data_IF_285134284208
#
_entry.id   IF_285134284208
#
_cell.length_a   1.000
_cell.length_b   1.000
_cell.length_c   1.000
_cell.angle_alpha   90.00
_cell.angle_beta   90.00
_cell.angle_gamma   90.00
#
_symmetry.space_group_name_H-M   'P 1'
#
loop_
_entity.id
_entity.type
_entity.pdbx_description
1 polymer ?
#
# COMPACT_ATOMS: atom_id res chain seq x y z
N UNK A 1 4.99 48.47 -25.05
CA UNK A 1 5.62 47.75 -24.21
C UNK A 1 4.90 46.75 -24.80
N UNK A 2 5.86 45.43 -25.26
CA UNK A 2 5.85 43.80 -25.27
C UNK A 2 5.82 43.43 -24.25
N UNK A 3 5.98 42.36 -23.28
CA UNK A 3 5.80 41.85 -22.19
C UNK A 3 6.49 40.63 -22.97
N UNK A 4 7.94 40.18 -22.24
CA UNK A 4 8.38 38.63 -22.85
C UNK A 4 7.44 37.43 -22.01
N UNK A 5 7.34 36.72 -23.01
CA UNK A 5 7.14 35.28 -22.16
C UNK A 5 8.40 34.50 -21.81
N UNK A 6 8.36 34.55 -20.59
CA UNK A 6 8.69 34.02 -19.95
C UNK A 6 9.00 31.69 -20.75
N UNK A 7 9.77 31.62 -21.07
CA UNK A 7 9.91 30.36 -22.09
C UNK A 7 10.06 29.16 -20.66
N UNK A 8 8.97 28.46 -19.88
CA UNK A 8 9.07 27.21 -19.16
C UNK A 8 9.08 26.39 -19.89
N UNK A 9 10.03 25.29 -19.68
CA UNK A 9 9.93 24.21 -20.42
C UNK A 9 8.98 23.22 -20.11
N UNK A 10 7.88 22.75 -20.83
CA UNK A 10 7.33 21.88 -20.58
C UNK A 10 8.11 20.38 -20.65
N UNK A 11 7.53 19.77 -19.43
CA UNK A 11 8.53 18.94 -18.69
C UNK A 11 8.18 17.32 -19.80
N UNK A 12 8.11 17.39 -21.04
CA UNK A 12 8.45 16.11 -21.82
C UNK A 12 9.85 16.35 -22.64
N UNK A 13 10.43 14.97 -21.87
CA UNK A 13 11.86 14.01 -22.71
C UNK A 13 11.79 14.50 -23.80
N UNK A 14 11.99 15.42 -24.37
CA UNK A 14 12.45 15.34 -26.36
C UNK A 14 13.72 15.01 -26.35
N UNK A 15 14.20 14.16 -26.10
CA UNK A 15 15.39 13.30 -26.57
C UNK A 15 15.05 11.49 -26.49
N UNK A 16 15.02 10.93 -27.74
CA UNK A 16 15.09 10.00 -27.93
C UNK A 16 14.44 9.43 -29.84
N UNK A 17 15.42 8.88 -30.73
CA UNK A 17 14.19 9.51 -32.26
C UNK A 17 13.64 7.78 -32.17
N UNK A 18 12.36 7.90 -32.42
CA UNK A 18 11.20 6.54 -33.01
C UNK A 18 11.95 6.49 -34.21
N UNK A 19 13.25 5.20 -34.56
CA UNK A 19 13.45 5.08 -35.80
C UNK A 19 12.93 4.00 -35.94
N UNK A 20 11.76 3.04 -35.36
CA UNK A 20 11.45 1.42 -36.12
C UNK A 20 10.35 0.95 -34.85
N UNK A 21 9.05 1.75 -35.27
CA UNK A 21 8.38 1.39 -34.04
C UNK A 21 7.21 0.32 -34.50
N UNK A 22 7.63 -0.77 -33.46
CA UNK A 22 6.76 -2.51 -33.66
C UNK A 22 5.29 -2.24 -32.96
N UNK A 23 4.37 -2.39 -33.56
CA UNK A 23 3.02 -2.76 -33.63
C UNK A 23 2.49 -4.37 -32.79
N UNK A 24 2.76 -4.75 -32.08
CA UNK A 24 2.21 -6.08 -32.00
C UNK A 24 0.86 -6.19 -31.40
N UNK A 25 -0.04 -6.65 -32.10
CA UNK A 25 -1.48 -7.70 -32.11
C UNK A 25 -1.92 -8.73 -31.29
N UNK A 26 -1.89 -8.63 -30.23
CA UNK A 26 -2.86 -9.97 -29.56
C UNK A 26 -4.12 -10.26 -30.04
N UNK A 27 -4.53 -11.52 -30.89
CA UNK A 27 -6.23 -11.20 -31.71
C UNK A 27 -6.72 -12.35 -30.25
N UNK A 28 -6.16 -13.35 -29.62
CA UNK A 28 -6.72 -14.26 -28.41
C UNK A 28 -6.59 -13.46 -27.15
N UNK A 29 -8.12 -13.48 -26.80
CA UNK A 29 -7.85 -12.66 -25.41
C UNK A 29 -7.27 -13.49 -24.37
N UNK A 30 -7.41 -14.26 -24.44
CA UNK A 30 -6.40 -15.55 -23.37
C UNK A 30 -5.08 -15.30 -23.20
N UNK A 31 -4.61 -15.35 -24.46
CA UNK A 31 -2.96 -14.70 -24.37
C UNK A 31 -2.65 -13.71 -24.14
N UNK A 32 -3.41 -12.48 -24.47
CA UNK A 32 -3.23 -11.08 -23.78
C UNK A 32 -3.45 -11.30 -21.88
N UNK A 33 -4.47 -11.96 -21.69
CA UNK A 33 -3.85 -12.38 -20.54
C UNK A 33 -2.85 -12.59 -19.50
N UNK A 34 -2.42 -14.21 -20.44
CA UNK A 34 -1.46 -14.51 -19.82
C UNK A 34 0.08 -13.51 -19.99
N UNK A 35 -0.01 -13.10 -20.82
CA UNK A 35 1.12 -11.74 -21.11
C UNK A 35 0.74 -10.61 -20.27
N UNK A 36 -0.34 -10.27 -19.83
CA UNK A 36 -0.08 -9.27 -18.66
C UNK A 36 -0.11 -9.93 -17.21
N UNK A 37 -0.65 -11.31 -17.01
CA UNK A 37 0.12 -12.00 -15.94
C UNK A 37 1.53 -12.59 -15.66
N UNK A 38 2.49 -12.30 -16.76
CA UNK A 38 3.91 -12.57 -16.86
C UNK A 38 4.32 -11.10 -16.70
N UNK A 39 3.63 -10.15 -17.56
CA UNK A 39 4.21 -9.09 -17.27
C UNK A 39 4.58 -8.51 -15.63
N UNK A 40 3.18 -8.68 -15.07
CA UNK A 40 3.36 -8.67 -13.37
C UNK A 40 4.57 -9.03 -13.14
N UNK A 41 4.48 -10.46 -13.14
CA UNK A 41 5.40 -11.29 -12.18
C UNK A 41 6.93 -10.64 -12.69
N UNK A 42 6.86 -10.29 -13.87
CA UNK A 42 8.41 -9.85 -14.24
C UNK A 42 9.27 -8.74 -13.33
N UNK A 43 8.31 -8.27 -13.06
CA UNK A 43 8.46 -6.85 -12.06
C UNK A 43 9.44 -5.57 -13.17
N UNK A 44 9.26 -5.53 -14.04
CA UNK A 44 9.39 -4.62 -15.18
C UNK A 44 9.31 -3.48 -15.46
N UNK A 45 9.52 -2.60 -15.38
CA UNK A 45 8.79 -0.87 -15.43
C UNK A 45 7.79 -0.58 -16.03
N UNK A 46 8.01 -1.05 -17.50
CA UNK A 46 6.85 -0.91 -18.66
C UNK A 46 6.78 -2.30 -19.75
N UNK A 47 5.27 -2.00 -19.81
CA UNK A 47 5.20 -3.48 -20.82
C UNK A 47 5.87 -3.55 -22.13
N UNK A 48 6.67 -2.80 -23.02
CA UNK A 48 7.57 -2.59 -23.82
C UNK A 48 8.62 -3.08 -23.33
N UNK A 49 8.94 -2.45 -22.02
CA UNK A 49 10.49 -3.09 -21.60
C UNK A 49 10.08 -4.96 -21.38
N UNK A 50 8.91 -5.37 -20.83
CA UNK A 50 8.92 -6.88 -20.47
C UNK A 50 9.36 -7.26 -21.93
N UNK A 51 8.06 -7.35 -22.75
CA UNK A 51 8.39 -7.53 -24.19
C UNK A 51 9.36 -7.80 -24.98
N UNK A 52 10.58 -6.91 -24.75
CA UNK A 52 11.08 -6.46 -25.57
C UNK A 52 12.70 -7.51 -25.01
N UNK A 53 12.36 -7.71 -23.59
CA UNK A 53 13.08 -8.31 -22.73
C UNK A 53 13.00 -9.94 -22.83
N UNK A 54 12.02 -9.98 -23.51
CA UNK A 54 11.12 -11.86 -23.53
C UNK A 54 11.88 -11.92 -25.27
N UNK A 55 11.50 -11.13 -26.21
CA UNK A 55 11.65 -11.25 -27.52
C UNK A 55 13.26 -11.52 -27.94
N UNK A 56 14.37 -10.48 -27.22
CA UNK A 56 15.67 -10.56 -27.06
C UNK A 56 16.23 -11.41 -26.38
N UNK A 57 15.67 -12.44 -25.43
CA UNK A 57 15.87 -13.73 -24.26
C UNK A 57 16.78 -13.24 -23.39
N UNK A 58 16.11 -11.81 -22.69
CA UNK A 58 17.49 -11.34 -22.32
C UNK A 58 16.68 -11.86 -20.48
N UNK A 59 17.71 -12.34 -19.36
CA UNK A 59 17.38 -12.93 -18.21
C UNK A 59 16.26 -12.05 -17.70
N UNK A 60 15.26 -12.01 -17.03
CA UNK A 60 14.68 -11.62 -16.38
C UNK A 60 14.38 -12.42 -14.76
N UNK A 61 14.28 -11.29 -13.53
CA UNK A 61 13.26 -11.91 -12.38
C UNK A 61 12.12 -12.04 -12.30
N UNK A 62 11.81 -13.31 -12.23
CA UNK A 62 9.98 -13.63 -11.89
C UNK A 62 9.71 -13.54 -10.19
N UNK A 63 8.92 -12.37 -9.76
CA UNK A 63 8.90 -12.44 -8.31
C UNK A 63 7.54 -13.24 -8.38
N UNK A 64 7.52 -14.24 -8.09
CA UNK A 64 5.88 -14.97 -7.21
C UNK A 64 5.72 -14.22 -5.59
N UNK A 65 4.59 -13.47 -5.88
CA UNK A 65 3.84 -13.14 -4.75
C UNK A 65 3.28 -14.76 -4.54
N UNK A 66 3.60 -15.14 -3.01
CA UNK A 66 2.72 -15.71 -2.37
C UNK A 66 1.35 -15.39 -1.51
N UNK A 67 0.17 -15.88 -2.51
CA UNK A 67 -0.84 -15.22 -2.32
C UNK A 67 -1.60 -15.92 -0.99
N UNK A 68 -1.00 -16.79 -0.44
CA UNK A 68 -1.15 -17.49 1.25
C UNK A 68 -1.41 -16.83 2.48
N UNK A 69 -1.06 -15.47 2.16
CA UNK A 69 -0.16 -14.79 3.07
C UNK A 69 -1.17 -12.61 2.49
N UNK A 70 -1.69 -12.94 1.48
CA UNK A 70 -2.95 -11.85 1.80
C UNK A 70 -4.02 -11.89 2.49
N UNK A 71 -4.87 -12.79 2.59
CA UNK A 71 -5.60 -12.62 3.42
C UNK A 71 -5.22 -12.08 5.12
N UNK A 72 -4.68 -12.71 5.84
CA UNK A 72 -3.81 -12.30 6.80
C UNK A 72 -3.05 -11.02 7.44
N UNK A 73 -2.27 -10.50 5.84
CA UNK A 73 -1.87 -9.12 6.23
C UNK A 73 -3.26 -8.12 5.54
N UNK A 74 -4.38 -8.49 4.85
CA UNK A 74 -5.80 -7.83 4.69
C UNK A 74 -6.07 -8.10 6.26
N UNK A 75 -6.21 -8.50 7.09
CA UNK A 75 -6.70 -9.05 8.48
C UNK A 75 -5.45 -7.82 9.47
N UNK A 76 -5.01 -8.07 9.69
CA UNK A 76 -3.66 -7.60 9.77
C UNK A 76 -3.53 -5.41 9.62
N UNK A 77 -3.95 -5.66 8.36
CA UNK A 77 -3.96 -4.08 7.68
C UNK A 77 -5.13 -3.61 8.88
N UNK A 78 -6.29 -3.97 8.33
CA UNK A 78 -7.69 -3.57 9.30
C UNK A 78 -7.58 -3.31 11.06
N UNK A 79 -6.77 -4.68 11.47
CA UNK A 79 -6.58 -3.88 13.35
C UNK A 79 -5.30 -3.05 13.26
N UNK A 80 -4.41 -2.87 12.35
CA UNK A 80 -4.00 -1.09 12.50
C UNK A 80 -4.55 -0.45 12.18
N UNK A 81 -5.90 0.08 11.46
CA UNK A 81 -6.17 0.99 10.86
C UNK A 81 -7.20 1.28 11.74
N UNK A 82 -7.84 0.27 12.69
CA UNK A 82 -8.86 0.46 14.02
C UNK A 82 -8.25 0.99 15.14
N UNK A 83 -6.58 0.56 15.02
CA UNK A 83 -5.81 1.31 16.47
C UNK A 83 -5.06 2.31 15.94
N UNK A 84 -4.85 3.03 15.11
CA UNK A 84 -4.86 4.46 14.38
C UNK A 84 -5.82 5.29 14.97
N UNK A 85 -7.24 4.45 14.68
CA UNK A 85 -8.61 5.57 14.74
C UNK A 85 -8.69 5.41 16.53
N UNK A 86 -8.53 4.94 17.08
CA UNK A 86 -8.69 5.05 18.64
C UNK A 86 -7.40 5.54 19.07
N UNK A 87 -5.90 5.26 18.75
CA UNK A 87 -4.84 6.47 19.12
C UNK A 87 -4.95 8.02 18.80
N UNK A 88 -5.96 7.96 17.81
CA UNK A 88 -6.37 9.65 17.64
C UNK A 88 -7.00 10.39 18.53
N UNK A 89 -8.18 9.38 18.85
CA UNK A 89 -9.18 9.67 19.92
C UNK A 89 -8.72 9.51 21.44
N UNK A 90 -7.83 8.70 21.73
CA UNK A 90 -7.02 8.08 22.97
C UNK A 90 -6.43 9.99 22.95
N UNK A 91 -5.13 10.46 21.96
CA UNK A 91 -4.68 11.61 21.70
C UNK A 91 -5.51 12.82 22.31
N UNK A 92 -6.51 13.14 22.00
CA UNK A 92 -7.83 14.31 21.85
C UNK A 92 -7.73 14.04 23.14
N UNK A 93 -8.76 12.90 23.92
CA UNK A 93 -8.94 13.01 24.95
C UNK A 93 -7.98 13.28 26.54
N UNK A 94 -6.46 13.33 26.19
CA UNK A 94 -5.53 13.64 26.98
C UNK A 94 -5.51 15.07 26.31
N UNK A 95 -5.07 15.58 25.48
CA UNK A 95 -5.19 17.26 25.30
C UNK A 95 -5.96 17.78 25.91
N UNK A 96 -7.61 17.39 25.81
CA UNK A 96 -8.59 18.04 26.20
C UNK A 96 -8.80 17.59 27.79
N UNK A 97 -8.07 16.33 28.33
CA UNK A 97 -8.01 16.69 29.99
C UNK A 97 -6.93 17.75 30.43
N UNK A 98 -5.79 17.43 29.88
CA UNK A 98 -4.63 18.73 30.13
C UNK A 98 -5.40 19.89 30.09
N UNK A 99 -6.33 20.96 29.10
CA UNK A 99 -6.74 22.21 29.24
C UNK A 99 -7.74 22.65 30.32
N UNK A 100 -8.45 21.32 30.85
CA UNK A 100 -9.57 21.65 31.71
C UNK A 100 -9.44 21.91 33.23
N UNK A 101 -10.56 22.46 33.82
CA UNK A 101 -9.90 23.02 35.30
C UNK A 101 -11.10 22.44 36.23
N UNK A 102 -11.92 21.67 35.87
CA UNK A 102 -12.84 21.28 36.54
C UNK A 102 -12.83 19.52 36.67
N UNK A 103 -13.24 19.09 38.40
CA UNK A 103 -12.40 18.02 38.53
C UNK A 103 -13.80 16.80 37.98
N UNK A 104 -15.25 17.46 37.63
CA UNK A 104 -16.48 16.55 36.97
C UNK A 104 -15.95 16.19 35.68
N UNK A 105 -15.64 16.94 34.78
CA UNK A 105 -14.88 17.28 33.80
C UNK A 105 -13.68 16.34 33.38
N UNK A 106 -12.47 16.52 33.88
CA UNK A 106 -11.52 15.93 34.45
C UNK A 106 -11.84 14.09 34.39
N UNK A 107 -12.75 13.72 35.39
CA UNK A 107 -13.42 11.94 36.00
C UNK A 107 -14.05 11.61 34.81
N UNK A 108 -14.70 12.36 33.92
CA UNK A 108 -15.67 11.80 32.69
C UNK A 108 -14.35 11.79 31.38
N UNK A 109 -13.31 12.24 31.24
CA UNK A 109 -12.30 12.06 30.37
C UNK A 109 -11.67 10.78 30.49
N UNK A 110 -10.81 10.64 32.15
CA UNK A 110 -10.16 9.79 32.59
C UNK A 110 -10.82 7.98 32.21
N UNK A 111 -12.56 8.23 32.26
CA UNK A 111 -13.21 7.04 32.12
C UNK A 111 -13.11 6.81 30.64
N UNK A 112 -13.06 7.78 29.55
CA UNK A 112 -13.02 7.60 28.35
C UNK A 112 -11.80 6.50 27.90
N UNK A 113 -9.93 7.43 28.63
CA UNK A 113 -9.08 7.05 28.22
C UNK A 113 -8.94 5.34 28.62
N UNK A 114 -9.63 4.77 29.83
CA UNK A 114 -9.92 3.57 29.97
C UNK A 114 -10.21 2.95 29.14
N UNK A 115 -11.57 3.07 28.36
CA UNK A 115 -12.46 2.32 27.81
C UNK A 115 -11.28 2.53 26.47
N UNK A 116 -10.55 3.45 25.82
CA UNK A 116 -9.75 3.66 24.62
C UNK A 116 -8.66 2.70 25.03
N UNK A 117 -8.18 2.38 26.53
CA UNK A 117 -6.81 1.41 26.75
C UNK A 117 -7.10 -0.19 26.63
N UNK A 118 -8.59 -0.13 27.52
CA UNK A 118 -8.58 -1.38 27.03
C UNK A 118 -9.11 -2.08 25.92
N UNK A 119 -9.82 -1.32 24.54
CA UNK A 119 -9.91 -1.45 22.84
C UNK A 119 -8.69 -1.72 22.59
N UNK A 120 -7.32 -0.59 22.96
CA UNK A 120 -6.10 -0.66 22.42
C UNK A 120 -5.41 -2.06 23.00
N UNK A 121 -5.80 -2.78 24.34
CA UNK A 121 -5.16 -4.18 24.74
C UNK A 121 -5.89 -5.30 23.82
N UNK A 122 -7.66 -5.18 23.78
CA UNK A 122 -8.28 -5.96 22.81
C UNK A 122 -7.42 -6.22 21.31
N UNK A 123 -7.25 -5.25 21.05
CA UNK A 123 -6.93 -5.42 19.35
C UNK A 123 -5.55 -5.94 19.07
N UNK A 124 -4.24 -5.47 19.90
CA UNK A 124 -2.97 -6.00 20.60
C UNK A 124 -3.54 -7.64 20.27
N UNK A 125 -4.09 -7.85 21.22
CA UNK A 125 -4.18 -9.52 21.20
C UNK A 125 -4.90 -9.89 20.03
N UNK A 126 -5.85 -9.67 19.60
CA UNK A 126 -6.52 -10.21 18.16
C UNK A 126 -5.01 -10.08 16.97
N UNK A 127 -3.95 -9.45 16.80
CA UNK A 127 -2.83 -8.81 16.39
C UNK A 127 -2.08 -10.02 16.90
N UNK A 128 -1.89 -10.01 17.96
CA UNK A 128 -0.78 -11.49 18.36
C UNK A 128 -1.33 -13.05 18.01
N UNK A 129 -2.75 -13.35 18.23
CA UNK A 129 -3.10 -14.71 18.02
C UNK A 129 -3.25 -14.45 16.42
N UNK A 130 -3.61 -13.76 15.77
CA UNK A 130 -3.69 -13.83 13.99
C UNK A 130 -2.08 -14.35 13.39
N UNK A 131 -1.11 -13.62 14.37
CA UNK A 131 0.23 -13.67 14.15
C UNK A 131 0.47 -15.23 14.39
N UNK A 132 0.47 -15.85 15.68
CA UNK A 132 0.38 -17.19 16.02
C UNK A 132 -0.16 -18.52 15.33
N UNK A 133 -1.38 -17.61 14.88
CA UNK A 133 -2.06 -18.75 13.81
C UNK A 133 -1.79 -18.80 12.56
N UNK A 134 -0.63 -17.64 11.44
CA UNK A 134 -0.19 -17.75 10.55
C UNK A 134 1.23 -18.32 11.00
N UNK A 135 2.30 -18.18 12.03
CA UNK A 135 3.04 -18.61 11.93
C UNK A 135 3.22 -20.42 12.29
N UNK A 136 1.90 -20.53 12.55
CA UNK A 136 1.47 -21.84 13.13
C UNK A 136 1.07 -23.05 11.68
N UNK A 137 0.27 -21.68 10.48
CA UNK A 137 0.37 -22.67 9.21
C UNK A 137 1.86 -22.63 8.32
N UNK A 138 2.57 -21.38 8.42
CA UNK A 138 3.84 -21.62 7.94
C UNK A 138 4.62 -23.08 8.09
N UNK A 139 4.69 -23.40 9.38
CA UNK A 139 5.69 -24.39 10.42
C UNK A 139 4.97 -25.90 10.07
N UNK A 140 3.64 -26.16 9.01
CA UNK A 140 2.97 -27.07 8.57
C UNK A 140 3.10 -27.49 7.20
#
# INVERSE_FOLDING_TARGET
MKRKKTDQPDGRCATCPRWDRWHIRIPNPEDQQKLIKLYRKSGAKTKSEYVRGRLLNLPFKVITEDKSSEPYLGELGSIITRLRIIGVSYNEAIKTLNSYHTVATAQRMIRQIEVYSEAIIKLQMQAIQQTMAFDNREKK
#
